data_IF_417771253564
#
_entry.id   IF_417771253564
#
_cell.length_a   1.000
_cell.length_b   1.000
_cell.length_c   1.000
_cell.angle_alpha   90.00
_cell.angle_beta   90.00
_cell.angle_gamma   90.00
#
_symmetry.space_group_name_H-M   'P 1'
#
loop_
_entity.id
_entity.type
_entity.pdbx_description
1 polymer ?
#
# COMPACT_ATOMS: atom_id res chain seq x y z
N UNK A 1 23.28 8.48 -3.05
CA UNK A 1 22.55 7.19 -3.72
C UNK A 1 21.84 6.23 -2.99
N UNK A 2 20.65 6.56 -3.22
CA UNK A 2 19.81 5.48 -2.23
C UNK A 2 18.92 4.86 -3.02
N UNK A 3 19.47 3.09 -2.71
CA UNK A 3 18.85 1.81 -3.39
C UNK A 3 17.28 1.92 -3.28
N UNK A 4 16.58 1.61 -4.49
CA UNK A 4 15.42 1.22 -4.62
C UNK A 4 14.50 0.12 -3.48
N UNK A 5 13.71 0.82 -2.48
CA UNK A 5 13.09 -0.66 -2.12
C UNK A 5 12.81 -1.84 -2.52
N UNK A 6 13.99 -2.83 -1.96
CA UNK A 6 13.98 -4.36 -2.65
C UNK A 6 13.91 -5.01 -1.29
N UNK A 7 12.52 -5.85 -0.43
CA UNK A 7 12.99 -6.99 0.73
C UNK A 7 14.80 -7.74 0.00
N UNK A 8 14.92 -7.61 0.76
CA UNK A 8 16.71 -8.51 0.63
C UNK A 8 16.74 -9.15 1.62
N UNK A 9 16.55 -10.44 1.24
CA UNK A 9 17.42 -11.71 2.54
C UNK A 9 18.90 -11.67 2.66
N UNK A 10 19.71 -11.88 3.09
CA UNK A 10 21.11 -12.12 2.91
C UNK A 10 21.09 -13.76 2.82
N UNK A 11 22.05 -13.97 1.43
CA UNK A 11 22.24 -15.77 1.60
C UNK A 11 22.18 -15.76 0.19
N UNK A 12 21.50 -15.50 -0.95
CA UNK A 12 21.69 -16.20 -2.14
C UNK A 12 21.81 -15.34 -3.53
N UNK A 13 23.13 -15.41 -4.25
CA UNK A 13 22.50 -14.48 -5.35
C UNK A 13 22.15 -14.89 -6.13
N UNK A 14 20.36 -14.64 -6.40
CA UNK A 14 19.82 -14.37 -7.88
C UNK A 14 19.76 -13.13 -8.05
N UNK A 15 20.49 -12.64 -9.13
CA UNK A 15 20.41 -11.49 -10.24
C UNK A 15 18.77 -11.38 -11.32
N UNK A 16 18.09 -12.26 -10.47
CA UNK A 16 16.16 -12.75 -11.41
C UNK A 16 15.08 -12.09 -10.43
N UNK A 17 14.99 -10.75 -10.88
CA UNK A 17 13.55 -10.50 -10.50
C UNK A 17 13.05 -10.75 -9.01
N UNK A 18 13.80 -10.23 -7.61
CA UNK A 18 12.69 -9.80 -7.00
C UNK A 18 11.62 -9.20 -7.13
N UNK A 19 10.56 -9.68 -7.20
CA UNK A 19 9.18 -8.67 -6.98
C UNK A 19 9.24 -7.47 -6.88
N UNK A 20 8.96 -6.66 -7.18
CA UNK A 20 8.34 -5.18 -6.99
C UNK A 20 7.69 -5.18 -5.39
N UNK A 21 8.51 -4.53 -4.45
CA UNK A 21 7.71 -3.83 -2.69
C UNK A 21 6.39 -4.18 -2.90
N UNK A 22 5.66 -2.94 -3.59
CA UNK A 22 4.47 -2.74 -3.95
C UNK A 22 3.61 -3.99 -4.32
N UNK A 23 4.23 -4.48 -5.38
CA UNK A 23 3.43 -5.88 -5.63
C UNK A 23 3.25 -7.02 -4.87
N UNK A 24 4.36 -7.16 -3.55
CA UNK A 24 4.76 -7.90 -2.81
C UNK A 24 3.42 -7.73 -1.48
N UNK A 25 3.40 -6.40 -1.44
CA UNK A 25 2.26 -5.59 -0.34
C UNK A 25 1.29 -5.82 -0.94
N UNK A 26 0.61 -5.28 -2.07
CA UNK A 26 -0.90 -6.15 -2.25
C UNK A 26 -1.26 -7.00 -2.21
N UNK A 27 -0.37 -8.27 -2.83
CA UNK A 27 -0.22 -10.16 -2.73
C UNK A 27 -0.55 -10.32 -1.05
N UNK A 28 0.09 -9.65 -0.35
CA UNK A 28 0.13 -10.23 1.13
C UNK A 28 -1.66 -9.66 1.67
N UNK A 29 -1.57 -8.26 1.10
CA UNK A 29 -2.87 -7.90 1.79
C UNK A 29 -4.05 -8.52 1.52
N UNK A 30 -4.25 -9.62 -0.10
CA UNK A 30 -5.24 -9.80 -0.68
C UNK A 30 -5.35 -11.25 0.12
N UNK A 31 -3.67 -12.15 0.45
CA UNK A 31 -3.99 -12.90 1.36
C UNK A 31 -4.58 -13.14 2.76
N UNK A 32 -4.37 -11.61 3.52
CA UNK A 32 -4.77 -11.52 4.39
C UNK A 32 -6.63 -10.87 4.34
N UNK A 33 -6.74 -11.26 3.35
CA UNK A 33 -8.08 -10.64 3.59
C UNK A 33 -8.76 -9.34 3.23
N UNK A 34 -7.94 -8.05 3.17
CA UNK A 34 -7.74 -6.81 3.25
C UNK A 34 -9.15 -6.48 2.26
N UNK A 35 -9.83 -5.69 2.57
CA UNK A 35 -11.21 -5.66 1.76
C UNK A 35 -10.57 -4.70 -0.02
N UNK A 36 -9.96 -3.65 0.09
CA UNK A 36 -8.80 -3.26 -1.43
C UNK A 36 -7.32 -2.91 -0.60
N UNK A 37 -6.83 -2.87 -1.59
CA UNK A 37 -5.23 -2.92 -1.54
C UNK A 37 -4.75 -2.60 -2.98
N UNK A 38 -4.26 -1.43 -3.21
CA UNK A 38 -3.98 -0.35 -4.51
C UNK A 38 -2.73 -0.08 -4.41
N UNK A 39 -1.56 -0.12 -5.28
CA UNK A 39 -0.32 0.49 -5.65
C UNK A 39 -0.71 2.09 -6.28
N UNK A 40 -0.25 2.74 -5.70
CA UNK A 40 -0.43 4.34 -6.70
C UNK A 40 0.85 4.42 -7.13
N UNK A 41 1.21 4.67 -7.57
CA UNK A 41 2.71 5.56 -8.98
C UNK A 41 2.23 6.77 -9.41
N UNK A 42 2.78 7.64 -8.75
CA UNK A 42 3.19 9.17 -9.08
C UNK A 42 3.92 9.27 -10.06
N UNK A 43 3.88 10.35 -11.11
CA UNK A 43 4.56 10.68 -12.29
C UNK A 43 5.22 11.87 -11.84
N UNK A 44 4.71 12.79 -10.99
CA UNK A 44 5.53 13.87 -10.42
C UNK A 44 5.06 14.14 -9.04
N UNK A 45 6.39 14.07 -8.66
CA UNK A 45 5.92 14.55 -6.69
C UNK A 45 7.52 14.36 -5.79
N UNK A 46 7.22 15.05 -4.38
CA UNK A 46 8.74 14.28 -3.75
C UNK A 46 7.53 13.86 -2.43
N UNK A 47 8.62 13.34 -1.73
CA UNK A 47 8.53 12.47 -0.54
C UNK A 47 9.26 12.72 0.81
N UNK A 48 9.12 12.61 2.07
CA UNK A 48 9.56 12.97 3.01
C UNK A 48 10.81 14.10 2.68
N UNK A 49 10.32 15.62 2.38
CA UNK A 49 10.94 16.73 2.37
C UNK A 49 12.29 16.46 1.07
N UNK A 50 11.96 15.50 0.23
CA UNK A 50 13.14 15.10 -0.68
C UNK A 50 12.44 16.18 -1.85
N UNK A 51 13.96 16.42 -2.43
CA UNK A 51 13.70 16.64 -4.14
C UNK A 51 12.72 16.34 -4.65
N UNK A 52 11.82 17.19 -5.60
CA UNK A 52 10.96 17.13 -6.88
C UNK A 52 11.12 16.24 -7.64
N UNK A 53 10.43 15.41 -8.21
CA UNK A 53 11.01 14.17 -9.22
C UNK A 53 10.22 14.03 -10.24
N UNK A 54 10.57 13.93 -11.23
CA UNK A 54 9.47 13.97 -12.34
C UNK A 54 10.02 12.23 -13.33
N UNK A 55 8.52 12.08 -13.82
CA UNK A 55 8.74 10.84 -14.60
C UNK A 55 9.30 11.33 -16.21
N UNK A 56 10.98 10.65 -16.62
CA UNK A 56 11.02 11.32 -17.54
C UNK A 56 10.47 10.80 -18.76
N UNK A 57 10.07 11.13 -20.12
CA UNK A 57 9.61 10.55 -21.19
C UNK A 57 9.87 9.39 -21.97
N UNK A 58 11.00 9.02 -21.51
CA UNK A 58 11.61 7.68 -21.65
C UNK A 58 11.46 6.64 -20.49
N UNK A 59 12.25 6.97 -19.54
CA UNK A 59 12.49 5.88 -18.56
C UNK A 59 11.94 6.62 -17.21
N UNK A 60 11.13 5.38 -16.62
CA UNK A 60 10.37 5.21 -14.96
C UNK A 60 11.35 5.81 -13.93
N UNK A 61 10.78 6.64 -13.40
CA UNK A 61 12.29 7.07 -12.52
C UNK A 61 11.83 6.33 -11.17
N UNK A 62 12.68 5.43 -10.48
CA UNK A 62 11.81 4.51 -9.56
C UNK A 62 12.15 4.96 -8.13
N UNK A 63 12.84 6.14 -8.20
CA UNK A 63 12.34 7.11 -6.80
C UNK A 63 10.93 7.80 -6.82
N UNK A 64 10.24 7.56 -7.60
CA UNK A 64 8.62 8.58 -7.56
C UNK A 64 8.19 8.06 -6.82
N UNK A 65 7.29 8.78 -5.76
CA UNK A 65 6.09 8.00 -4.52
C UNK A 65 5.66 6.74 -5.38
N UNK A 66 5.75 5.79 -4.42
CA UNK A 66 4.94 4.53 -4.47
C UNK A 66 4.54 4.76 -3.17
N UNK A 67 3.23 4.67 -3.13
CA UNK A 67 1.82 4.78 -1.74
C UNK A 67 1.69 3.47 -2.44
N UNK A 68 1.25 2.23 -1.13
CA UNK A 68 0.32 1.35 -0.89
C UNK A 68 -0.81 1.76 -0.05
N UNK A 69 -2.07 1.67 -1.00
CA UNK A 69 -3.37 1.97 0.35
C UNK A 69 -3.92 1.17 0.64
N UNK A 70 -4.14 1.07 1.62
CA UNK A 70 -5.09 -0.38 2.10
C UNK A 70 -6.66 0.17 2.80
N UNK A 71 -7.76 -0.79 2.56
CA UNK A 71 -9.02 0.05 3.11
C UNK A 71 -9.25 -1.39 3.79
N UNK A 72 -9.16 -1.06 4.71
CA UNK A 72 -9.82 -2.22 5.63
C UNK A 72 -10.58 -1.74 7.18
N UNK A 73 -11.09 -2.94 8.23
CA UNK A 73 -10.83 -2.63 9.30
C UNK A 73 -9.58 -2.22 10.13
N UNK A 74 -9.75 -1.17 11.43
CA UNK A 74 -8.62 -0.57 11.60
C UNK A 74 -7.80 -1.73 12.59
N UNK A 75 -8.60 -3.22 12.80
CA UNK A 75 -7.99 -3.91 13.55
C UNK A 75 -7.06 -4.88 12.92
N UNK A 76 -7.83 -4.86 11.64
CA UNK A 76 -6.96 -5.83 10.14
C UNK A 76 -5.68 -5.26 10.47
N UNK A 77 -5.81 -3.84 9.48
CA UNK A 77 -4.95 -3.27 8.84
C UNK A 77 -3.56 -3.22 10.22
N UNK A 78 -4.18 -2.81 11.63
CA UNK A 78 -2.79 -3.03 12.33
C UNK A 78 -2.50 -4.96 12.51
N UNK A 79 -3.38 -5.33 12.42
CA UNK A 79 -2.72 -6.85 12.16
C UNK A 79 -1.80 -7.21 11.35
N UNK A 80 -2.19 -6.65 10.07
CA UNK A 80 -1.07 -6.50 8.74
C UNK A 80 -0.18 -5.83 8.83
N UNK A 81 -0.17 -5.36 9.87
CA UNK A 81 1.23 -4.11 10.16
C UNK A 81 1.99 -5.02 11.04
N UNK A 82 1.63 -5.57 11.84
CA UNK A 82 2.43 -6.53 13.15
C UNK A 82 3.07 -7.88 12.39
N UNK A 83 2.25 -8.48 10.94
CA UNK A 83 2.39 -9.42 11.06
C UNK A 83 3.56 -9.18 9.77
N UNK A 84 3.17 -8.23 8.82
CA UNK A 84 4.24 -7.86 7.90
C UNK A 84 5.63 -6.55 8.48
N UNK A 85 5.76 -6.54 9.72
CA UNK A 85 6.87 -5.28 9.79
C UNK A 85 7.74 -5.37 9.41
N UNK A 86 8.79 -6.72 9.47
CA UNK A 86 9.66 -6.20 8.49
C UNK A 86 9.73 -6.11 7.13
N UNK A 87 8.78 -6.09 6.90
CA UNK A 87 8.32 -5.59 5.01
C UNK A 87 8.18 -4.16 4.89
N UNK A 88 7.48 -4.01 6.22
CA UNK A 88 7.24 -2.24 6.54
C UNK A 88 8.29 -1.54 7.07
N UNK A 89 9.64 -2.34 7.41
CA UNK A 89 10.20 -1.50 8.46
C UNK A 89 10.94 -0.04 7.38
N UNK A 90 11.48 0.90 8.03
CA UNK A 90 10.98 2.13 7.75
C UNK A 90 10.80 2.97 6.57
N UNK A 91 9.57 2.07 6.46
CA UNK A 91 8.37 2.84 5.74
C UNK A 91 7.12 4.12 6.31
N UNK A 92 7.21 5.04 5.90
CA UNK A 92 6.43 5.49 6.02
C UNK A 92 4.72 5.09 5.94
N UNK A 93 3.86 5.11 7.07
CA UNK A 93 2.79 4.51 7.28
C UNK A 93 1.67 5.25 8.23
N UNK A 94 0.28 5.80 7.14
CA UNK A 94 -0.31 6.77 8.13
C UNK A 94 -1.66 6.22 7.98
N UNK A 95 -2.77 6.40 8.88
CA UNK A 95 -3.95 5.83 8.97
C UNK A 95 -5.05 6.85 9.01
N UNK A 96 -5.97 6.92 8.56
CA UNK A 96 -7.25 7.76 8.28
C UNK A 96 -8.70 6.87 8.40
N UNK A 97 -9.14 7.49 9.19
CA UNK A 97 -10.77 6.95 9.40
C UNK A 97 -11.75 7.32 7.70
N UNK A 98 -11.93 6.45 7.45
CA UNK A 98 -13.26 6.46 6.43
C UNK A 98 -14.39 5.84 6.72
N UNK A 99 -15.42 6.42 6.36
CA UNK A 99 -16.68 5.98 6.87
C UNK A 99 -17.43 5.12 5.15
N UNK A 100 -18.48 4.22 5.38
CA UNK A 100 -18.61 3.42 4.77
C UNK A 100 -20.53 3.82 4.28
N UNK A 101 -20.72 4.51 3.01
CA UNK A 101 -22.10 4.82 3.11
C UNK A 101 -22.79 4.18 1.76
N UNK A 102 -23.69 3.53 2.05
CA UNK A 102 -24.94 2.90 1.73
C UNK A 102 -25.82 3.74 1.09
N UNK A 103 -26.17 3.46 -0.19
CA UNK A 103 -27.02 4.93 -0.94
C UNK A 103 -28.20 3.58 -1.68
N UNK A 104 -29.30 4.51 -1.10
CA UNK A 104 -30.42 3.49 -1.67
C UNK A 104 -31.40 4.35 -2.10
N UNK A 105 -32.74 3.90 -2.67
CA UNK A 105 -33.69 4.79 -2.90
C UNK A 105 -34.70 5.24 -1.55
N UNK A 106 -34.11 4.47 -0.33
CA UNK A 106 -34.97 4.63 1.17
C UNK A 106 -34.00 5.41 1.71
N UNK A 107 -33.21 5.93 1.10
CA UNK A 107 -31.83 6.84 1.99
C UNK A 107 -30.38 6.17 2.27
N UNK A 108 -29.97 7.07 2.67
CA UNK A 108 -28.40 7.32 2.38
C UNK A 108 -28.27 6.52 4.32
N UNK A 109 -27.35 5.71 4.31
CA UNK A 109 -27.02 4.73 5.33
C UNK A 109 -25.80 4.60 5.58
N UNK A 110 -25.30 5.79 6.51
CA UNK A 110 -24.05 5.99 6.65
C UNK A 110 -22.99 5.29 7.90
N UNK A 111 -22.14 4.23 7.97
CA UNK A 111 -21.82 3.12 9.01
C UNK A 111 -20.21 3.67 8.79
N UNK A 112 -19.53 3.14 9.66
CA UNK A 112 -18.38 2.57 9.74
C UNK A 112 -18.09 1.66 8.97
N UNK A 113 -17.14 1.51 8.01
CA UNK A 113 -16.85 0.15 7.55
C UNK A 113 -17.26 -0.91 8.62
N UNK A 114 -18.22 -1.74 9.54
CA UNK A 114 -17.69 -2.88 9.72
C UNK A 114 -17.75 -4.33 8.86
N UNK A 115 -17.44 -5.19 9.62
CA UNK A 115 -17.05 -6.36 9.41
C UNK A 115 -18.25 -7.68 8.69
N UNK A 116 -19.49 -7.28 9.36
CA UNK A 116 -20.37 -8.07 8.57
C UNK A 116 -20.51 -7.68 7.10
N UNK A 117 -20.50 -6.69 6.45
CA UNK A 117 -20.97 -6.42 5.08
C UNK A 117 -20.30 -6.68 4.69
N UNK A 118 -19.09 -7.24 4.31
CA UNK A 118 -17.62 -7.22 4.05
C UNK A 118 -17.53 -9.19 3.28
N UNK A 119 -18.45 -9.52 3.12
CA UNK A 119 -18.46 -11.09 2.54
C UNK A 119 -19.76 -10.92 1.54
N UNK A 120 -19.44 -10.13 0.36
CA UNK A 120 -20.03 -10.15 -0.71
C UNK A 120 -19.72 -10.59 -2.02
#
# INVERSE_FOLDING_TARGET
MKLADKAVKPGTRSRWAAKPLDRTLVAQAKADGIMNAVAHYTHYGYSNHGPVHENGAEIADPHLTMCVELIGQREQLEGFCRAHGDLLANKVIVYKHLEHWTVSPAGLRQEDADTAELVG
#
